data_IF_296547713318
#
_entry.id   IF_296547713318
#
_cell.length_a   1.000
_cell.length_b   1.000
_cell.length_c   1.000
_cell.angle_alpha   90.00
_cell.angle_beta   90.00
_cell.angle_gamma   90.00
#
_symmetry.space_group_name_H-M   'P 1'
#
loop_
_entity.id
_entity.type
_entity.pdbx_description
1 polymer ?
#
# COMPACT_ATOMS: atom_id res chain seq x y z
N UNK A 1 -25.50 16.26 -17.70
CA UNK A 1 -24.78 15.23 -18.52
C UNK A 1 -24.19 16.05 -20.03
N UNK A 2 -23.22 15.44 -19.95
CA UNK A 2 -22.28 16.47 -21.16
C UNK A 2 -22.57 15.10 -22.38
N UNK A 3 -22.79 15.70 -23.71
CA UNK A 3 -22.58 14.55 -24.73
C UNK A 3 -21.33 14.37 -25.46
N UNK A 4 -20.85 15.68 -25.29
CA UNK A 4 -19.34 14.85 -26.14
C UNK A 4 -17.92 15.20 -25.20
N UNK A 5 -17.00 14.89 -25.67
CA UNK A 5 -15.78 15.50 -24.71
C UNK A 5 -15.38 17.12 -25.08
N UNK A 6 -16.02 17.71 -25.98
CA UNK A 6 -15.26 19.10 -25.58
C UNK A 6 -16.63 19.64 -24.73
N UNK A 7 -17.51 19.41 -24.58
CA UNK A 7 -19.07 19.99 -23.20
C UNK A 7 -18.25 19.69 -22.22
N UNK A 8 -17.31 18.70 -21.99
CA UNK A 8 -16.75 17.76 -20.45
C UNK A 8 -15.24 18.98 -20.49
N UNK A 9 -14.81 19.01 -21.04
CA UNK A 9 -13.27 19.64 -21.24
C UNK A 9 -13.52 21.53 -20.67
N UNK A 10 -14.61 21.70 -21.47
CA UNK A 10 -15.04 23.15 -21.50
C UNK A 10 -15.25 23.22 -20.18
N UNK A 11 -16.03 22.31 -19.36
CA UNK A 11 -16.49 22.33 -18.19
C UNK A 11 -15.10 22.09 -16.93
N UNK A 12 -14.58 21.38 -17.36
CA UNK A 12 -13.04 20.93 -16.35
C UNK A 12 -12.46 21.89 -16.48
N UNK A 13 -11.73 22.83 -17.81
CA UNK A 13 -11.64 24.43 -18.21
C UNK A 13 -12.40 25.60 -16.96
N UNK A 14 -13.38 25.44 -17.14
CA UNK A 14 -14.11 26.61 -16.53
C UNK A 14 -13.43 26.46 -15.30
N UNK A 15 -13.83 25.27 -14.00
CA UNK A 15 -13.21 24.74 -12.94
C UNK A 15 -11.71 25.16 -12.61
N UNK A 16 -10.79 25.31 -13.56
CA UNK A 16 -9.46 25.38 -13.31
C UNK A 16 -8.68 26.66 -13.02
N UNK A 17 -8.15 26.70 -11.85
CA UNK A 17 -7.70 27.82 -10.98
C UNK A 17 -6.68 28.09 -10.96
N UNK A 18 -5.84 29.03 -10.96
CA UNK A 18 -4.37 29.11 -10.14
C UNK A 18 -4.09 28.34 -8.89
N UNK A 19 -2.81 28.33 -8.35
CA UNK A 19 -2.94 28.11 -6.68
C UNK A 19 -3.79 27.28 -6.58
N UNK A 20 -4.61 26.94 -6.92
CA UNK A 20 -5.96 25.59 -6.30
C UNK A 20 -5.99 24.25 -7.22
N UNK A 21 -5.57 22.79 -7.08
CA UNK A 21 -5.68 22.01 -7.30
C UNK A 21 -6.61 21.82 -7.88
N UNK A 22 -7.45 21.19 -9.02
CA UNK A 22 -8.23 20.71 -9.02
C UNK A 22 -8.18 19.21 -8.98
N UNK A 23 -9.34 18.41 -8.30
CA UNK A 23 -9.57 17.05 -8.91
C UNK A 23 -10.51 16.87 -9.34
N UNK A 24 -10.85 15.95 -10.34
CA UNK A 24 -11.01 14.87 -11.34
C UNK A 24 -11.20 13.47 -10.88
N UNK A 25 -12.01 13.19 -10.51
CA UNK A 25 -12.13 11.46 -9.82
C UNK A 25 -13.61 11.00 -10.47
N UNK A 26 -12.87 9.46 -10.74
CA UNK A 26 -13.88 8.58 -11.48
C UNK A 26 -13.57 7.08 -11.03
N UNK A 27 -14.13 6.03 -11.15
CA UNK A 27 -13.89 4.86 -10.90
C UNK A 27 -13.24 4.10 -12.03
N UNK A 28 -12.24 3.63 -12.03
CA UNK A 28 -11.21 2.60 -13.22
C UNK A 28 -11.07 4.55 -14.09
N UNK A 29 -10.25 5.28 -13.46
CA UNK A 29 -10.21 6.49 -14.10
C UNK A 29 -9.76 6.19 -15.55
N UNK A 30 -8.85 5.71 -16.10
CA UNK A 30 -8.33 5.31 -17.38
C UNK A 30 -9.48 4.62 -18.62
N UNK A 31 -10.64 4.10 -18.35
CA UNK A 31 -11.65 4.02 -19.59
C UNK A 31 -12.48 5.40 -19.80
N UNK A 32 -12.98 6.00 -18.61
CA UNK A 32 -13.32 7.29 -18.63
C UNK A 32 -12.89 8.64 -19.38
N UNK A 33 -11.27 8.58 -19.09
CA UNK A 33 -10.00 9.83 -19.32
C UNK A 33 -10.07 9.40 -20.63
N UNK A 34 -9.83 7.85 -21.36
CA UNK A 34 -9.60 7.80 -22.93
C UNK A 34 -11.35 8.17 -23.34
N UNK A 35 -12.42 7.81 -23.00
CA UNK A 35 -13.35 8.29 -23.49
C UNK A 35 -13.56 9.43 -23.87
N UNK A 36 -13.25 10.35 -22.73
CA UNK A 36 -13.21 11.80 -23.00
C UNK A 36 -12.21 12.54 -23.83
N UNK A 37 -11.36 11.29 -24.41
CA UNK A 37 -10.47 11.80 -25.62
C UNK A 37 -8.90 12.83 -24.37
N UNK A 38 -9.02 11.96 -23.18
CA UNK A 38 -8.25 13.67 -21.88
C UNK A 38 -7.26 13.93 -22.59
N UNK A 39 -5.74 13.00 -23.35
CA UNK A 39 -4.45 13.75 -23.71
C UNK A 39 -5.04 14.69 -25.16
N UNK A 40 -5.90 14.39 -25.67
CA UNK A 40 -5.79 15.16 -26.88
C UNK A 40 -6.29 16.92 -26.42
N UNK A 41 -7.36 16.68 -25.48
CA UNK A 41 -8.00 18.30 -25.11
C UNK A 41 -6.91 18.79 -23.69
N UNK A 42 -6.13 18.15 -23.06
CA UNK A 42 -4.99 18.37 -22.43
C UNK A 42 -3.65 19.11 -23.27
N UNK A 43 -3.23 18.75 -23.83
CA UNK A 43 -2.09 18.88 -24.70
C UNK A 43 -2.72 20.06 -25.58
N UNK A 44 -4.07 20.26 -26.37
CA UNK A 44 -4.64 21.31 -27.17
C UNK A 44 -4.52 22.59 -26.47
N UNK A 45 -4.74 22.69 -25.12
CA UNK A 45 -4.17 24.05 -24.21
C UNK A 45 -3.31 23.82 -23.65
N UNK A 46 -2.11 22.88 -23.64
CA UNK A 46 -0.58 23.49 -23.31
C UNK A 46 -0.56 22.59 -21.71
N UNK A 47 -1.36 21.79 -21.69
CA UNK A 47 -1.49 20.92 -20.05
C UNK A 47 0.18 20.52 -20.31
N UNK A 48 1.45 20.18 -19.31
CA UNK A 48 2.17 19.48 -19.24
C UNK A 48 1.88 17.91 -18.10
N UNK A 49 2.21 16.65 -18.82
CA UNK A 49 2.27 16.12 -17.66
C UNK A 49 3.11 16.21 -16.31
N UNK A 50 3.27 16.16 -15.43
CA UNK A 50 3.91 16.04 -14.29
C UNK A 50 4.19 14.65 -13.41
N UNK A 51 2.98 13.93 -13.02
CA UNK A 51 3.34 12.56 -12.41
C UNK A 51 2.33 11.68 -13.54
N UNK A 52 2.29 10.62 -13.32
CA UNK A 52 1.65 9.71 -14.25
C UNK A 52 2.00 7.71 -13.49
N UNK A 53 0.67 7.53 -13.20
CA UNK A 53 0.61 5.67 -12.88
C UNK A 53 -0.37 5.87 -13.06
N UNK A 54 -0.09 4.19 -13.81
CA UNK A 54 -1.29 3.16 -13.57
C UNK A 54 -1.26 1.89 -13.72
N UNK A 55 -1.27 1.17 -12.49
CA UNK A 55 -1.38 -0.37 -12.70
C UNK A 55 -1.90 -0.78 -12.10
N UNK A 56 -2.74 -2.46 -12.29
CA UNK A 56 -3.90 -3.04 -11.32
C UNK A 56 -4.93 -1.57 -11.23
N UNK A 57 -5.21 -1.26 -10.03
CA UNK A 57 -6.80 -0.80 -9.86
C UNK A 57 -5.94 0.70 -9.32
N UNK A 58 -4.96 1.05 -9.29
CA UNK A 58 -4.21 2.19 -9.17
C UNK A 58 -3.72 3.40 -10.07
N UNK A 59 -4.78 4.25 -10.80
CA UNK A 59 -4.40 5.62 -11.39
C UNK A 59 -4.15 6.72 -10.66
N UNK A 60 -3.14 7.43 -11.35
CA UNK A 60 -3.27 8.87 -10.82
C UNK A 60 -2.44 9.23 -12.09
N UNK A 61 -2.92 10.72 -12.73
CA UNK A 61 -2.56 11.34 -13.48
C UNK A 61 -2.42 13.04 -12.95
N UNK A 62 -1.53 13.38 -12.95
CA UNK A 62 -1.09 14.91 -12.66
C UNK A 62 -0.65 15.72 -13.84
N UNK A 63 -1.38 17.00 -13.94
CA UNK A 63 -0.88 17.74 -15.28
C UNK A 63 -0.85 19.45 -14.81
N UNK A 64 0.00 20.05 -15.46
CA UNK A 64 -0.12 21.18 -15.05
C UNK A 64 0.24 21.83 -16.05
N UNK A 65 -0.71 23.26 -16.54
CA UNK A 65 -0.49 24.27 -17.34
C UNK A 65 -0.23 26.21 -16.72
N UNK A 66 -0.45 26.84 -17.81
CA UNK A 66 -0.11 28.32 -17.44
C UNK A 66 -1.72 28.58 -16.58
N UNK A 67 -3.08 27.64 -16.26
CA UNK A 67 -4.27 28.35 -15.78
C UNK A 67 -4.36 27.51 -14.62
N UNK A 68 -3.55 26.31 -14.01
CA UNK A 68 -3.78 25.39 -13.33
C UNK A 68 -3.12 24.23 -13.00
N UNK A 69 -3.35 23.65 -12.13
CA UNK A 69 -3.06 22.59 -12.28
C UNK A 69 -4.26 21.54 -12.01
N UNK A 70 -4.29 20.28 -12.85
CA UNK A 70 -5.23 18.59 -12.67
C UNK A 70 -5.04 17.94 -12.36
N UNK A 71 -5.38 17.05 -11.14
CA UNK A 71 -4.89 15.69 -11.18
C UNK A 71 -6.33 14.94 -11.10
N UNK A 72 -6.03 13.84 -11.72
CA UNK A 72 -6.97 12.54 -11.98
C UNK A 72 -6.50 11.62 -11.47
N UNK A 73 -7.74 11.10 -10.33
CA UNK A 73 -7.23 9.95 -9.46
C UNK A 73 -8.85 9.04 -9.16
N UNK A 74 -8.16 7.80 -9.67
CA UNK A 74 -9.08 6.54 -9.75
C UNK A 74 -9.63 6.40 -7.97
N UNK A 75 -11.10 6.47 -7.63
CA UNK A 75 -11.34 6.04 -6.93
C UNK A 75 -11.00 5.16 -5.96
N UNK A 76 -10.65 4.13 -6.99
CA UNK A 76 -10.09 2.60 -6.60
C UNK A 76 -9.01 2.50 -5.77
N UNK A 77 -8.26 3.72 -5.45
CA UNK A 77 -6.98 4.26 -4.81
C UNK A 77 -7.27 4.11 -3.43
N UNK A 78 -8.82 4.19 -2.98
CA UNK A 78 -9.21 4.04 -1.89
C UNK A 78 -9.98 2.96 -1.89
N UNK A 79 -10.70 2.78 -2.25
CA UNK A 79 -12.18 1.89 -2.60
C UNK A 79 -12.45 0.77 -3.30
N UNK A 80 -11.22 -0.12 -3.15
CA UNK A 80 -11.52 -1.39 -4.07
C UNK A 80 -12.26 -2.13 -4.13
N UNK A 81 -13.37 -1.68 -4.76
CA UNK A 81 -15.24 -2.76 -4.83
C UNK A 81 -15.35 -1.83 -5.89
N UNK A 82 -16.75 -3.08 -6.60
CA UNK A 82 -17.41 -2.41 -7.34
C UNK A 82 -18.99 -0.99 -7.01
N UNK A 83 -18.74 -0.02 -7.98
CA UNK A 83 -20.06 0.80 -7.21
C UNK A 83 -21.41 0.16 -6.67
N UNK A 84 -21.81 -0.86 -7.70
CA UNK A 84 -22.81 -1.52 -6.79
C UNK A 84 -23.16 -1.70 -5.11
N UNK A 85 -21.90 -2.39 -4.99
CA UNK A 85 -21.59 -2.94 -3.45
C UNK A 85 -21.53 -1.49 -2.44
N UNK A 86 -19.95 -0.23 -3.32
CA UNK A 86 -20.25 1.44 -2.79
C UNK A 86 -21.96 1.41 -2.29
N UNK A 87 -22.47 1.27 -3.44
CA UNK A 87 -24.07 2.23 -3.21
C UNK A 87 -24.77 1.68 -1.96
N UNK A 88 -24.91 -0.26 -2.13
CA UNK A 88 -25.23 -1.16 -0.72
C UNK A 88 -24.60 -0.80 0.26
N UNK A 89 -23.35 -0.51 0.37
CA UNK A 89 -22.94 -0.12 1.79
C UNK A 89 -23.12 1.03 2.18
N UNK A 90 -23.39 1.76 1.62
CA UNK A 90 -23.39 3.31 2.31
C UNK A 90 -24.66 3.72 1.80
N UNK A 91 -25.95 2.79 1.61
CA UNK A 91 -27.58 3.05 1.82
C UNK A 91 -28.25 4.26 0.65
N UNK A 92 -27.15 4.00 -0.85
CA UNK A 92 -27.47 4.53 -2.00
C UNK A 92 -27.11 3.50 -3.00
N UNK A 93 -28.38 3.03 -3.09
CA UNK A 93 -28.35 1.63 -4.22
C UNK A 93 -27.80 2.26 -5.61
N UNK A 94 -27.58 1.65 -6.69
CA UNK A 94 -26.94 2.02 -8.14
C UNK A 94 -28.72 1.31 -8.67
N UNK A 95 -28.79 2.30 -9.57
CA UNK A 95 -29.87 1.76 -10.52
C UNK A 95 -29.44 1.07 -11.44
N UNK A 96 -30.90 -0.29 -11.94
CA UNK A 96 -30.51 -1.46 -12.89
C UNK A 96 -30.66 -0.71 -13.82
N UNK A 97 -30.29 -0.83 -15.33
CA UNK A 97 -30.39 -0.10 -16.20
C UNK A 97 -30.23 -1.53 -17.71
N UNK A 98 -30.94 -1.43 -18.60
CA UNK A 98 -30.56 -2.00 -19.89
C UNK A 98 -30.71 -0.93 -21.08
N UNK A 99 -29.28 -0.89 -21.41
CA UNK A 99 -28.53 -0.06 -22.24
C UNK A 99 -29.41 -0.13 -23.72
N UNK A 100 -29.84 -1.30 -23.95
CA UNK A 100 -30.65 -1.24 -25.17
C UNK A 100 -31.90 -0.49 -25.29
N UNK A 101 -32.81 -0.86 -24.66
CA UNK A 101 -33.87 -0.11 -24.44
C UNK A 101 -34.08 1.49 -23.20
N UNK A 102 -33.03 1.42 -22.44
CA UNK A 102 -33.33 3.05 -22.26
C UNK A 102 -33.84 3.77 -22.63
N UNK A 103 -34.42 4.91 -22.00
CA UNK A 103 -34.66 6.02 -22.62
C UNK A 103 -33.63 7.33 -21.98
N UNK A 104 -33.37 7.92 -22.81
CA UNK A 104 -32.38 9.26 -22.63
C UNK A 104 -32.28 10.04 -21.38
N UNK A 105 -33.65 9.80 -21.03
CA UNK A 105 -34.02 10.80 -19.29
C UNK A 105 -33.41 9.55 -18.15
N UNK A 106 -33.71 8.48 -18.21
CA UNK A 106 -33.65 7.25 -17.93
C UNK A 106 -32.03 7.19 -17.50
N UNK A 107 -31.65 7.18 -18.44
CA UNK A 107 -29.78 6.81 -18.46
C UNK A 107 -29.12 8.05 -17.80
N UNK A 108 -29.94 9.20 -18.09
CA UNK A 108 -29.74 10.58 -17.47
C UNK A 108 -29.76 10.39 -15.72
N UNK A 109 -30.16 10.03 -15.21
CA UNK A 109 -30.88 9.80 -14.16
C UNK A 109 -30.24 8.76 -13.06
N UNK A 110 -29.87 7.52 -14.27
CA UNK A 110 -28.74 6.49 -13.90
C UNK A 110 -27.53 6.98 -13.40
N UNK A 111 -26.85 7.81 -14.84
CA UNK A 111 -25.15 8.16 -14.65
C UNK A 111 -25.12 9.31 -13.60
N UNK A 112 -26.28 10.00 -13.05
CA UNK A 112 -26.03 11.13 -11.91
C UNK A 112 -26.44 10.11 -10.99
N UNK A 113 -27.01 9.33 -10.76
CA UNK A 113 -27.24 8.35 -9.57
C UNK A 113 -25.40 7.75 -8.91
N UNK A 114 -24.84 6.83 -10.47
CA UNK A 114 -23.50 6.74 -10.47
C UNK A 114 -22.56 7.79 -9.80
N UNK A 115 -22.52 8.83 -9.69
CA UNK A 115 -21.71 10.10 -9.10
C UNK A 115 -22.29 10.71 -7.93
N UNK A 116 -23.57 10.40 -7.48
CA UNK A 116 -24.31 10.69 -6.38
C UNK A 116 -23.63 9.97 -5.62
N UNK A 117 -23.34 8.35 -5.76
CA UNK A 117 -22.04 7.69 -4.70
C UNK A 117 -21.33 7.37 -4.45
N UNK A 118 -20.58 8.03 -5.63
CA UNK A 118 -19.50 8.26 -5.76
C UNK A 118 -19.11 9.57 -4.79
N UNK A 119 -19.88 10.66 -4.81
CA UNK A 119 -19.45 11.83 -4.50
C UNK A 119 -19.70 11.53 -2.46
N UNK A 120 -20.95 10.51 -2.56
CA UNK A 120 -21.15 10.76 -1.27
C UNK A 120 -20.15 9.64 -0.58
N UNK A 121 -19.68 8.55 -0.60
CA UNK A 121 -18.62 7.66 -0.45
C UNK A 121 -17.12 8.68 -0.24
N UNK A 122 -16.58 9.79 -0.86
CA UNK A 122 -15.88 10.37 -0.87
C UNK A 122 -15.90 11.33 0.36
N UNK A 123 -17.23 11.91 0.23
CA UNK A 123 -17.93 12.92 1.39
C UNK A 123 -17.10 12.09 3.04
N UNK A 124 -17.51 11.02 2.76
CA UNK A 124 -16.93 10.28 4.23
C UNK A 124 -15.70 9.80 4.40
N UNK A 125 -15.32 9.64 3.55
CA UNK A 125 -14.09 9.63 3.64
C UNK A 125 -13.48 11.15 4.15
N UNK A 126 -13.28 11.75 3.42
CA UNK A 126 -12.89 13.50 4.12
C UNK A 126 -13.47 13.62 5.80
N UNK A 127 -14.43 13.43 5.93
CA UNK A 127 -15.39 13.35 7.12
C UNK A 127 -14.78 12.68 7.83
N UNK A 128 -14.84 11.12 7.82
CA UNK A 128 -13.36 10.58 8.69
C UNK A 128 -12.21 11.20 8.68
N UNK A 129 -11.80 11.63 7.56
CA UNK A 129 -9.97 12.18 7.56
C UNK A 129 -10.20 13.50 9.06
N UNK A 130 -11.25 14.21 8.59
CA UNK A 130 -10.99 15.64 9.95
C UNK A 130 -11.98 15.59 11.10
N UNK A 131 -12.97 14.72 10.85
CA UNK A 131 -13.72 14.61 12.48
C UNK A 131 -12.60 13.67 13.64
N UNK A 132 -11.75 13.23 12.40
CA UNK A 132 -10.89 11.88 13.53
C UNK A 132 -9.81 12.68 13.98
N UNK A 133 -9.15 13.80 13.29
CA UNK A 133 -8.15 14.57 12.97
C UNK A 133 -6.81 13.39 12.44
N UNK A 134 -7.25 12.70 11.54
CA UNK A 134 -6.29 12.01 10.89
C UNK A 134 -4.47 12.45 10.41
N UNK A 135 -5.31 12.95 9.26
CA UNK A 135 -4.43 12.97 8.21
C UNK A 135 -5.37 14.30 7.34
N UNK A 136 -4.45 14.68 6.53
CA UNK A 136 -4.77 15.25 4.82
C UNK A 136 -4.59 14.05 4.39
N UNK A 137 -6.00 14.60 3.26
CA UNK A 137 -6.06 13.74 1.70
C UNK A 137 -4.78 13.48 1.36
N UNK A 138 -4.40 12.46 0.75
CA UNK A 138 -3.37 12.63 -0.20
C UNK A 138 -3.95 11.13 -1.05
N UNK A 139 -3.54 10.82 -2.60
CA UNK A 139 -3.84 10.62 -3.57
C UNK A 139 -3.99 9.08 -3.71
N UNK A 140 -3.46 8.24 -2.68
CA UNK A 140 -3.72 6.63 -2.53
C UNK A 140 -3.69 6.51 -0.41
N UNK A 141 -4.73 5.26 -0.47
CA UNK A 141 -5.11 5.06 1.22
C UNK A 141 -3.58 5.05 1.33
N UNK A 142 -2.49 4.46 1.06
CA UNK A 142 -1.29 4.30 1.40
C UNK A 142 -0.52 5.76 1.70
N UNK A 143 -0.01 6.44 0.66
CA UNK A 143 0.34 7.78 1.11
C UNK A 143 -0.91 8.68 2.27
N UNK A 144 -2.05 8.40 1.88
CA UNK A 144 -2.74 8.99 3.36
C UNK A 144 -2.34 8.25 4.77
N UNK A 145 -1.86 7.05 4.95
CA UNK A 145 -1.42 5.78 6.14
C UNK A 145 -0.44 6.83 6.30
N UNK A 146 0.84 7.13 5.13
CA UNK A 146 2.04 7.45 5.72
C UNK A 146 1.70 9.16 6.13
N UNK A 147 0.71 9.85 5.54
CA UNK A 147 0.58 10.88 6.01
C UNK A 147 -0.05 11.44 7.43
N UNK A 148 -0.79 10.27 7.79
CA UNK A 148 -1.02 10.27 9.50
C UNK A 148 0.10 9.28 10.28
N UNK A 149 0.24 8.83 9.96
CA UNK A 149 1.92 8.27 10.77
C UNK A 149 2.83 9.34 10.93
N UNK A 150 3.21 10.22 9.66
CA UNK A 150 4.17 11.44 9.97
C UNK A 150 3.10 12.57 10.62
N UNK A 151 2.07 12.59 10.63
CA UNK A 151 1.68 13.84 11.61
C UNK A 151 1.08 13.62 12.81
N UNK A 152 1.18 12.51 13.08
CA UNK A 152 1.54 12.19 14.75
C UNK A 152 1.93 11.27 16.09
N UNK A 153 2.54 10.32 14.52
CA UNK A 153 3.30 9.25 15.18
C UNK A 153 4.84 8.89 15.33
N UNK A 154 4.92 9.96 14.08
CA UNK A 154 7.15 9.93 14.14
C UNK A 154 7.48 10.67 15.26
N UNK A 155 7.39 9.74 16.65
CA UNK A 155 8.17 10.09 17.39
C UNK A 155 9.48 10.03 17.66
N UNK A 156 9.82 9.01 17.06
CA UNK A 156 11.48 8.49 16.51
C UNK A 156 12.22 8.71 15.64
N UNK A 157 13.42 9.49 15.78
CA UNK A 157 13.87 10.10 13.93
C UNK A 157 14.31 8.41 13.45
N UNK A 158 14.14 8.42 11.84
CA UNK A 158 14.27 7.75 11.10
C UNK A 158 15.46 7.98 10.69
N UNK A 159 16.76 7.66 10.38
CA UNK A 159 17.76 7.88 9.58
C UNK A 159 17.97 6.99 8.35
N UNK A 160 18.01 8.30 7.32
CA UNK A 160 18.49 7.05 5.75
C UNK A 160 20.18 7.52 5.75
N UNK A 161 20.53 6.38 5.10
CA UNK A 161 21.63 6.00 4.36
C UNK A 161 21.61 5.67 3.42
N UNK A 162 22.66 5.85 2.61
CA UNK A 162 22.70 5.37 0.92
C UNK A 162 23.93 4.41 0.71
N UNK A 163 24.55 3.49 2.07
CA UNK A 163 25.86 2.19 1.76
C UNK A 163 24.40 1.39 0.85
N UNK A 164 25.01 0.89 -0.40
CA UNK A 164 24.62 0.20 -1.58
C UNK A 164 24.64 -1.28 -0.91
N UNK A 165 25.45 -1.26 -0.45
CA UNK A 165 25.85 -2.78 0.67
C UNK A 165 24.96 -3.67 1.19
N UNK A 166 24.61 -2.57 2.13
CA UNK A 166 23.74 -2.57 2.87
C UNK A 166 21.84 -2.56 2.39
N UNK A 167 21.97 -1.58 1.61
CA UNK A 167 20.70 -1.65 1.26
C UNK A 167 20.00 -3.17 -0.18
N UNK A 168 21.60 -3.37 -0.48
CA UNK A 168 21.16 -5.07 -1.40
C UNK A 168 20.77 -5.92 -0.25
N UNK A 169 21.69 -5.93 0.60
CA UNK A 169 20.54 -6.69 2.28
C UNK A 169 19.25 -6.22 2.69
N UNK A 170 18.70 -5.64 2.70
CA UNK A 170 17.42 -5.23 2.61
C UNK A 170 16.54 -5.05 1.80
N UNK A 171 17.04 -5.23 0.19
CA UNK A 171 15.73 -5.71 -0.45
C UNK A 171 16.04 -7.00 -0.89
N UNK A 172 17.38 -8.15 -0.55
CA UNK A 172 17.14 -9.35 -0.53
C UNK A 172 16.79 -9.63 0.57
N UNK A 173 16.51 -9.71 2.00
CA UNK A 173 15.87 -9.94 2.86
C UNK A 173 14.43 -9.71 2.72
N UNK A 174 13.53 -8.40 2.14
CA UNK A 174 12.41 -8.18 1.90
C UNK A 174 11.94 -9.14 0.80
N UNK A 175 10.70 -10.06 1.59
CA UNK A 175 9.79 -11.09 1.13
C UNK A 175 8.66 -11.28 1.57
N UNK A 176 7.30 -12.09 0.72
CA UNK A 176 6.15 -11.84 0.80
C UNK A 176 5.88 -12.56 2.45
N UNK A 177 4.48 -12.80 2.31
CA UNK A 177 4.19 -14.08 3.11
C UNK A 177 4.30 -15.50 2.48
N UNK A 178 4.15 -16.46 3.64
CA UNK A 178 4.10 -18.00 3.50
C UNK A 178 2.82 -18.22 2.43
N UNK A 179 2.48 -18.90 0.99
CA UNK A 179 2.11 -18.85 0.58
C UNK A 179 2.35 -20.53 -0.01
N UNK A 180 2.08 -21.86 0.74
CA UNK A 180 2.55 -23.01 0.11
C UNK A 180 1.33 -24.38 0.45
N UNK A 181 0.95 -25.17 -0.26
CA UNK A 181 0.56 -26.42 -0.20
C UNK A 181 1.03 -27.35 0.99
N UNK A 182 0.57 -26.98 2.29
CA UNK A 182 1.52 -27.98 2.84
C UNK A 182 0.54 -29.43 3.61
N UNK A 183 -0.22 -29.25 2.52
CA UNK A 183 -0.98 -30.60 2.56
C UNK A 183 -1.21 -31.39 0.82
N UNK A 184 -1.07 -31.82 0.34
CA UNK A 184 -1.49 -32.50 -0.87
C UNK A 184 -1.97 -34.09 -0.97
N UNK A 185 -3.35 -33.96 -1.24
CA UNK A 185 -4.54 -35.32 -1.21
C UNK A 185 -5.61 -34.30 -0.79
N UNK A 186 -6.30 -35.81 -0.61
CA UNK A 186 -7.86 -35.74 -0.62
C UNK A 186 -7.82 -35.39 1.11
N UNK A 187 -8.45 -34.56 1.62
CA UNK A 187 -9.15 -34.58 3.36
C UNK A 187 -10.07 -34.75 3.11
N UNK A 188 -10.44 -36.43 3.45
CA UNK A 188 -11.71 -37.07 3.91
C UNK A 188 -12.53 -36.53 4.95
N UNK A 189 -13.82 -37.65 5.06
CA UNK A 189 -14.79 -36.63 5.97
C UNK A 189 -14.04 -36.84 7.42
N UNK A 190 -13.32 -35.69 7.69
CA UNK A 190 -12.91 -34.93 9.07
C UNK A 190 -13.39 -34.12 9.25
N UNK A 191 -13.17 -33.52 10.59
CA UNK A 191 -13.68 -31.81 10.97
C UNK A 191 -12.25 -30.88 11.02
N UNK A 192 -12.38 -29.77 10.06
CA UNK A 192 -11.55 -29.20 9.87
C UNK A 192 -11.43 -28.26 10.48
N UNK A 193 -10.04 -27.06 10.77
CA UNK A 193 -10.59 -25.83 11.61
C UNK A 193 -9.64 -24.97 10.40
N UNK A 194 -10.49 -23.64 10.29
CA UNK A 194 -9.42 -22.52 9.73
C UNK A 194 -9.30 -21.59 10.72
N UNK A 195 -7.98 -21.14 10.87
CA UNK A 195 -7.06 -19.98 12.14
C UNK A 195 -6.81 -18.99 11.41
N UNK A 196 -7.24 -17.46 11.94
CA UNK A 196 -6.89 -16.37 11.29
C UNK A 196 -5.91 -15.95 11.78
N UNK A 197 -4.86 -15.01 11.78
CA UNK A 197 -4.70 -14.00 13.10
C UNK A 197 -4.91 -12.37 12.77
N UNK A 198 -6.08 -12.14 14.20
CA UNK A 198 -6.23 -10.80 13.87
C UNK A 198 -5.42 -9.26 13.40
N UNK A 199 -5.05 -9.15 12.29
CA UNK A 199 -4.34 -7.53 12.39
C UNK A 199 -2.93 -8.34 11.94
N UNK A 200 -2.54 -9.44 11.66
CA UNK A 200 -1.06 -10.02 11.75
C UNK A 200 -0.34 -8.93 11.45
N UNK A 201 0.11 -8.09 10.38
CA UNK A 201 1.22 -7.31 10.20
C UNK A 201 1.05 -5.74 11.54
N UNK A 202 -0.03 -5.48 11.85
CA UNK A 202 -0.31 -4.67 12.90
C UNK A 202 0.04 -4.77 13.91
N UNK A 203 -0.12 -6.05 14.38
CA UNK A 203 0.26 -6.76 15.69
C UNK A 203 1.69 -6.84 15.68
N UNK A 204 2.72 -7.49 14.49
CA UNK A 204 3.99 -7.47 14.55
C UNK A 204 4.53 -6.06 14.70
N UNK A 205 4.09 -5.22 13.64
CA UNK A 205 4.34 -3.51 14.14
C UNK A 205 4.24 -3.04 15.33
N UNK A 206 3.48 -3.87 16.36
CA UNK A 206 2.72 -2.80 17.55
C UNK A 206 4.35 -3.58 18.45
N UNK A 207 4.36 -5.11 18.67
CA UNK A 207 4.98 -5.62 19.64
C UNK A 207 6.72 -5.63 18.94
N UNK A 208 7.07 -4.93 17.92
CA UNK A 208 9.08 -5.49 18.15
C UNK A 208 8.96 -3.72 17.96
N UNK A 209 10.62 -4.03 18.07
CA UNK A 209 11.86 -2.68 17.69
C UNK A 209 12.32 -3.03 15.69
N UNK A 210 12.10 -1.62 15.37
CA UNK A 210 12.76 -2.13 13.83
C UNK A 210 13.35 -0.83 13.52
N UNK A 211 14.22 -1.20 12.65
CA UNK A 211 16.05 -0.43 12.05
C UNK A 211 15.40 1.09 12.15
N UNK A 212 16.01 2.01 12.74
CA UNK A 212 16.00 3.50 12.79
C UNK A 212 17.24 4.05 12.37
N UNK A 213 18.41 3.48 12.21
CA UNK A 213 19.77 3.75 11.84
C UNK A 213 20.72 3.01 11.50
N UNK A 214 21.32 3.03 10.45
CA UNK A 214 22.86 2.16 10.30
C UNK A 214 23.44 2.66 10.90
N UNK A 215 24.24 1.22 11.48
CA UNK A 215 25.26 1.61 12.67
C UNK A 215 26.75 1.28 11.76
N UNK A 216 26.65 0.04 10.69
CA UNK A 216 27.88 -0.91 10.03
C UNK A 216 27.64 -2.42 9.54
N UNK A 217 28.13 -2.21 8.73
CA UNK A 217 28.64 -3.22 7.65
C UNK A 217 29.99 -4.20 7.98
N UNK A 218 29.59 -5.29 8.50
CA UNK A 218 30.71 -6.08 8.07
C UNK A 218 31.21 -7.27 7.38
N UNK A 219 31.73 -7.76 6.94
CA UNK A 219 32.65 -9.05 6.42
C UNK A 219 32.85 -10.23 7.07
N UNK A 220 32.60 -11.77 6.72
CA UNK A 220 32.64 -12.78 7.25
C UNK A 220 32.25 -12.80 9.34
N UNK A 221 31.89 -11.88 9.26
CA UNK A 221 32.06 -11.39 10.80
C UNK A 221 31.77 -12.90 11.66
N UNK A 222 32.23 -12.84 12.77
CA UNK A 222 31.92 -14.26 13.60
C UNK A 222 30.74 -14.36 14.36
N UNK A 223 30.32 -15.44 14.90
CA UNK A 223 29.29 -16.06 15.38
C UNK A 223 29.22 -15.15 16.39
N UNK A 224 30.04 -15.20 17.64
CA UNK A 224 29.91 -14.29 18.62
C UNK A 224 29.69 -12.56 18.37
N UNK A 225 30.29 -12.21 17.33
CA UNK A 225 30.25 -10.80 16.77
C UNK A 225 28.34 -10.23 16.58
N UNK A 226 27.83 -11.47 15.69
CA UNK A 226 26.51 -11.30 15.57
C UNK A 226 25.62 -11.51 16.37
N UNK A 227 25.38 -12.50 17.72
CA UNK A 227 25.33 -13.02 18.65
C UNK A 227 25.25 -12.28 19.60
N UNK A 228 26.16 -11.71 19.62
CA UNK A 228 26.06 -9.89 20.73
C UNK A 228 25.65 -9.41 20.32
N UNK A 229 25.87 -8.88 18.79
CA UNK A 229 24.79 -7.42 18.05
C UNK A 229 23.11 -7.83 18.20
N UNK A 230 22.91 -9.27 18.32
CA UNK A 230 21.22 -9.65 18.47
C UNK A 230 20.65 -9.23 19.76
N UNK A 231 21.50 -8.66 20.72
CA UNK A 231 21.29 -8.43 21.92
C UNK A 231 20.69 -7.34 22.09
N UNK A 232 20.71 -6.11 21.24
CA UNK A 232 20.73 -4.73 21.38
C UNK A 232 20.06 -4.14 20.26
N UNK A 233 20.57 -5.03 18.55
CA UNK A 233 20.32 -4.15 17.65
C UNK A 233 19.88 -4.98 16.34
N UNK A 234 19.43 -4.50 15.58
CA UNK A 234 18.72 -4.78 14.53
C UNK A 234 19.81 -5.20 13.76
N UNK A 235 19.32 -7.01 12.66
CA UNK A 235 20.56 -7.17 12.19
C UNK A 235 20.22 -7.61 10.63
N UNK A 236 20.73 -7.44 9.78
CA UNK A 236 20.64 -8.51 8.33
C UNK A 236 21.45 -8.93 8.19
N UNK A 237 22.08 -10.19 7.59
CA UNK A 237 23.12 -10.86 7.73
C UNK A 237 22.73 -12.01 6.39
N UNK A 238 23.70 -11.94 5.66
CA UNK A 238 23.41 -13.34 4.21
C UNK A 238 24.42 -14.15 5.06
N UNK A 239 23.69 -15.14 5.06
CA UNK A 239 24.32 -16.78 6.01
C UNK A 239 24.16 -17.59 5.36
N UNK A 240 25.00 -18.76 5.46
CA UNK A 240 25.37 -20.05 5.35
C UNK A 240 24.32 -21.02 6.01
N UNK A 241 23.07 -21.70 5.92
CA UNK A 241 22.34 -22.28 6.86
C UNK A 241 22.40 -23.74 6.31
N UNK A 242 22.16 -24.62 7.18
CA UNK A 242 22.50 -25.79 6.81
C UNK A 242 20.83 -26.37 8.04
N UNK A 243 19.80 -26.68 7.83
CA UNK A 243 18.33 -27.20 7.96
C UNK A 243 17.69 -28.21 7.56
N UNK A 244 16.70 -28.89 8.05
CA UNK A 244 15.71 -30.20 8.09
C UNK A 244 14.48 -29.26 7.98
N UNK A 245 14.17 -28.06 8.26
CA UNK A 245 13.41 -27.59 8.54
C UNK A 245 12.75 -26.38 7.18
N UNK A 246 11.75 -26.50 6.69
CA UNK A 246 11.50 -25.71 5.53
C UNK A 246 10.67 -24.38 6.37
N UNK A 247 11.83 -23.77 6.62
CA UNK A 247 11.44 -22.24 7.42
C UNK A 247 12.27 -20.73 6.90
N UNK A 248 12.85 -20.84 6.03
CA UNK A 248 13.59 -19.84 5.76
C UNK A 248 13.43 -19.77 4.35
N UNK A 249 12.69 -18.44 3.93
CA UNK A 249 12.16 -18.48 2.93
C UNK A 249 13.49 -17.42 1.41
N UNK A 250 13.16 -17.92 0.40
CA UNK A 250 14.37 -18.28 -0.45
C UNK A 250 13.27 -17.59 -1.89
N UNK A 251 13.85 -16.30 -2.21
CA UNK A 251 13.57 -15.60 -3.58
C UNK A 251 14.03 -16.40 -4.82
N UNK A 252 13.71 -17.27 -5.53
CA UNK A 252 14.04 -17.67 -6.95
C UNK A 252 12.76 -17.17 -7.77
N UNK A 253 12.66 -17.75 -8.46
CA UNK A 253 11.14 -17.98 -9.50
C UNK A 253 9.82 -16.98 -8.88
N UNK A 254 9.84 -18.53 -7.59
CA UNK A 254 8.86 -17.96 -6.41
C UNK A 254 9.40 -17.77 -5.22
N UNK A 255 8.85 -17.58 -4.26
CA UNK A 255 9.23 -17.93 -2.79
C UNK A 255 9.34 -19.25 -2.34
N UNK A 256 10.38 -20.06 -1.89
CA UNK A 256 10.04 -21.60 -1.66
C UNK A 256 11.09 -21.18 0.05
N UNK A 257 10.67 -22.71 0.41
CA UNK A 257 11.47 -23.01 2.01
C UNK A 257 12.01 -23.89 1.64
N UNK A 258 13.12 -23.77 1.00
CA UNK A 258 14.07 -25.07 0.78
C UNK A 258 14.25 -25.70 2.24
N UNK A 259 14.50 -27.21 2.43
CA UNK A 259 15.70 -27.91 3.47
C UNK A 259 16.81 -28.17 2.86
N UNK A 260 18.20 -28.72 3.77
CA UNK A 260 19.47 -28.98 3.69
C UNK A 260 20.87 -27.50 3.27
N UNK A 261 21.43 -27.35 2.43
CA UNK A 261 22.62 -26.50 3.22
C UNK A 261 22.35 -25.50 1.96
N UNK A 262 22.13 -24.18 2.17
CA UNK A 262 21.69 -22.83 0.82
C UNK A 262 22.28 -21.59 1.44
N UNK A 263 22.81 -20.36 0.92
CA UNK A 263 22.92 -19.18 1.29
C UNK A 263 21.35 -18.23 1.01
N UNK A 264 20.89 -17.97 2.27
CA UNK A 264 20.01 -16.83 2.66
C UNK A 264 20.51 -15.60 3.32
N UNK A 265 19.31 -14.16 2.72
CA UNK A 265 19.59 -13.27 3.76
C UNK A 265 18.33 -13.31 4.79
N UNK A 266 18.90 -13.31 6.15
CA UNK A 266 17.93 -13.23 7.19
C UNK A 266 17.75 -12.15 8.16
N UNK A 267 16.91 -11.47 8.24
CA UNK A 267 16.58 -10.41 9.42
C UNK A 267 16.42 -11.25 10.87
N UNK A 268 16.50 -9.99 12.04
CA UNK A 268 17.06 -10.51 13.30
C UNK A 268 15.88 -11.66 13.93
N UNK A 269 14.72 -11.68 13.55
CA UNK A 269 14.27 -12.98 13.80
C UNK A 269 14.05 -14.04 13.86
N UNK A 270 14.81 -14.25 11.78
CA UNK A 270 15.23 -15.26 11.69
C UNK A 270 16.34 -15.90 12.19
N UNK A 271 17.43 -15.06 12.45
CA UNK A 271 18.36 -14.74 12.79
C UNK A 271 18.58 -15.57 14.35
N UNK A 272 17.46 -14.87 15.10
CA UNK A 272 17.78 -15.49 16.31
C UNK A 272 17.18 -17.52 16.09
N UNK A 273 16.47 -17.36 15.52
CA UNK A 273 15.75 -18.50 15.32
C UNK A 273 16.64 -19.50 14.80
N UNK A 274 17.69 -18.89 13.56
CA UNK A 274 18.63 -19.43 13.51
C UNK A 274 19.63 -20.29 14.51
N UNK A 275 20.07 -19.26 15.08
CA UNK A 275 21.17 -19.55 16.49
C UNK A 275 20.51 -20.89 17.44
N UNK A 276 19.06 -20.49 17.64
CA UNK A 276 18.57 -21.40 18.70
C UNK A 276 18.59 -22.96 17.79
N UNK A 277 17.86 -23.23 16.90
CA UNK A 277 17.82 -24.40 16.34
C UNK A 277 19.59 -24.79 15.87
N UNK A 278 20.69 -23.72 15.82
CA UNK A 278 22.06 -24.13 15.35
C UNK A 278 22.07 -24.72 13.62
N UNK A 279 21.35 -23.78 13.17
CA UNK A 279 21.22 -24.08 11.93
C UNK A 279 22.43 -22.86 10.79
N UNK A 280 23.09 -22.14 11.81
CA UNK A 280 24.06 -21.15 10.98
C UNK A 280 25.31 -22.34 10.97
N UNK A 281 25.77 -22.08 9.41
CA UNK A 281 26.84 -22.55 9.18
C UNK A 281 28.23 -21.68 9.25
N UNK A 282 28.23 -20.60 8.29
CA UNK A 282 28.62 -19.54 8.29
C UNK A 282 28.46 -18.11 8.03
N UNK A 283 29.02 -16.51 8.07
CA UNK A 283 28.50 -15.84 7.68
C UNK A 283 28.93 -14.81 6.48
N UNK A 284 28.42 -14.82 5.57
CA UNK A 284 28.98 -14.15 4.72
C UNK A 284 29.11 -12.46 5.02
N UNK A 285 28.13 -11.92 4.43
CA UNK A 285 28.09 -10.33 5.70
C UNK A 285 27.24 -10.05 6.21
N UNK A 286 26.96 -9.02 7.17
CA UNK A 286 26.04 -8.77 8.15
C UNK A 286 25.97 -7.20 8.19
N UNK A 287 24.59 -6.74 8.52
CA UNK A 287 24.39 -4.79 9.19
C UNK A 287 23.88 -4.96 10.12
N UNK A 288 24.00 -4.10 10.97
CA UNK A 288 23.64 -3.64 11.97
C UNK A 288 22.52 -2.08 11.96
N UNK A 289 21.59 -2.21 12.85
CA UNK A 289 20.98 -1.00 12.79
C UNK A 289 20.32 -1.05 14.89
N UNK A 290 20.45 0.25 14.59
CA UNK A 290 19.83 0.62 15.87
C UNK A 290 18.06 0.73 15.74
N UNK A 291 17.57 -0.33 16.67
CA UNK A 291 15.65 -0.41 16.77
C UNK A 291 15.48 0.57 17.37
N UNK A 292 14.00 1.19 17.09
CA UNK A 292 13.63 1.51 17.77
C UNK A 292 11.94 0.98 17.86
N UNK A 293 10.85 1.46 18.58
CA UNK A 293 9.17 1.23 18.38
C UNK A 293 8.81 2.53 17.89
N UNK A 294 8.80 2.49 16.34
CA UNK A 294 8.28 3.57 15.59
C UNK A 294 7.04 2.74 15.22
N UNK A 295 6.40 2.32 15.44
CA UNK A 295 4.83 1.88 14.96
C UNK A 295 3.49 1.68 16.25
N UNK A 296 4.09 1.45 17.53
CA UNK A 296 3.24 1.44 18.22
C UNK A 296 2.33 2.29 18.23
N UNK A 297 2.19 3.86 18.66
CA UNK A 297 1.73 4.83 18.76
C UNK A 297 0.40 4.89 17.53
N UNK A 298 0.77 4.62 16.34
CA UNK A 298 0.33 4.57 15.17
C UNK A 298 -1.02 3.21 15.46
N UNK A 299 -0.20 1.99 16.02
CA UNK A 299 -1.35 0.53 15.33
C UNK A 299 -2.17 1.08 16.67
N UNK A 300 -1.80 1.08 18.18
CA UNK A 300 -2.68 1.38 19.38
C UNK A 300 -4.13 2.68 18.91
N UNK A 301 -3.42 3.54 18.49
CA UNK A 301 -4.66 4.32 17.94
C UNK A 301 -5.79 4.18 16.94
N UNK A 302 -5.28 3.50 15.86
CA UNK A 302 -6.27 3.09 14.74
C UNK A 302 -6.71 1.67 15.14
N UNK A 303 -6.49 1.29 15.75
CA UNK A 303 -7.07 0.37 16.58
C UNK A 303 -7.67 0.21 17.68
N UNK A 304 -7.48 1.21 18.38
CA UNK A 304 -8.77 1.49 19.31
C UNK A 304 -9.94 2.56 18.54
N UNK A 305 -9.90 3.16 17.47
CA UNK A 305 -10.73 4.03 16.30
C UNK A 305 -11.55 2.86 15.98
N UNK A 306 -10.94 1.57 15.53
CA UNK A 306 -11.75 0.22 14.86
C UNK A 306 -12.72 0.00 15.72
N UNK A 307 -12.11 -0.58 17.22
CA UNK A 307 -12.63 -0.68 18.01
C UNK A 307 -14.26 -0.33 17.96
N UNK A 308 -14.02 1.12 18.59
CA UNK A 308 -14.77 2.42 18.72
C UNK A 308 -16.12 2.05 17.63
N UNK A 309 -15.53 2.58 16.19
CA UNK A 309 -16.79 2.16 15.36
C UNK A 309 -17.22 1.00 15.52
N UNK A 310 -16.51 -0.21 15.36
CA UNK A 310 -17.56 -1.38 15.14
C UNK A 310 -18.50 -2.01 16.97
N UNK A 311 -18.36 -0.80 17.82
CA UNK A 311 -19.18 -1.15 18.47
C UNK A 311 -20.34 0.19 18.36
N UNK A 312 -19.86 0.79 17.68
CA UNK A 312 -21.03 1.69 16.73
C UNK A 312 -22.01 1.28 15.57
N UNK A 313 -21.62 0.15 15.35
CA UNK A 313 -22.15 -0.50 14.20
C UNK A 313 -21.88 -0.03 12.50
N UNK A 314 -20.54 0.71 12.87
CA UNK A 314 -20.23 2.17 12.10
C UNK A 314 -19.11 1.37 11.07
N UNK A 315 -19.68 0.34 10.17
CA UNK A 315 -18.53 -0.38 9.78
C UNK A 315 -17.66 0.00 8.44
N UNK A 316 -18.18 1.19 7.62
CA UNK A 316 -17.62 1.74 6.94
C UNK A 316 -16.44 2.38 7.62
N UNK A 317 -16.30 3.22 8.80
CA UNK A 317 -15.18 3.72 9.38
C UNK A 317 -14.48 2.89 9.59
N UNK A 318 -15.12 1.32 10.45
CA UNK A 318 -13.87 0.23 10.98
C UNK A 318 -13.20 -0.32 10.00
N UNK A 319 -13.93 -0.40 8.58
CA UNK A 319 -13.02 -0.78 7.36
C UNK A 319 -11.87 0.37 7.01
N UNK A 320 -12.46 1.38 7.05
CA UNK A 320 -11.50 2.38 6.78
C UNK A 320 -10.36 2.59 7.85
N UNK A 321 -10.33 2.35 9.19
CA UNK A 321 -9.47 1.79 10.10
C UNK A 321 -8.53 1.00 9.82
N UNK A 322 -8.94 -0.18 9.37
CA UNK A 322 -8.70 -1.70 9.14
C UNK A 322 -7.61 -1.25 7.74
N UNK A 323 -7.99 -0.71 6.80
CA UNK A 323 -7.33 -0.06 5.85
C UNK A 323 -6.18 0.74 6.00
N UNK A 324 -6.56 1.57 7.06
CA UNK A 324 -5.25 2.54 7.76
C UNK A 324 -3.81 1.94 7.80
N UNK A 325 -4.75 0.60 9.06
CA UNK A 325 -3.08 -0.15 9.87
C UNK A 325 -2.71 -0.84 8.38
N UNK A 326 -3.11 -1.56 7.40
CA UNK A 326 -2.87 -2.43 6.64
C UNK A 326 -1.95 -1.70 5.25
N UNK A 327 -1.98 -0.33 5.28
CA UNK A 327 -1.25 0.33 4.22
C UNK A 327 -0.09 1.26 4.54
N UNK A 328 -0.14 0.79 6.08
CA UNK A 328 1.09 1.60 6.38
C UNK A 328 2.56 1.17 6.10
N UNK A 329 2.54 -0.31 6.43
CA UNK A 329 4.07 -1.46 6.49
C UNK A 329 4.09 -1.13 5.04
N UNK A 330 3.37 -1.27 3.52
CA UNK A 330 3.99 -1.12 2.34
C UNK A 330 4.68 0.12 1.91
N UNK A 331 4.31 1.61 2.80
CA UNK A 331 4.97 2.44 2.35
C UNK A 331 6.36 2.25 2.65
N UNK A 332 6.68 1.62 3.74
CA UNK A 332 8.24 1.25 4.22
C UNK A 332 8.85 0.53 3.41
N UNK A 333 8.01 -0.52 2.98
CA UNK A 333 8.23 -1.55 1.93
C UNK A 333 8.74 -1.06 0.22
N UNK A 334 8.38 -0.20 -0.16
CA UNK A 334 7.82 1.01 -1.07
C UNK A 334 9.39 1.04 -2.00
N UNK A 335 9.33 0.34 -3.17
CA UNK A 335 10.54 0.09 -4.16
C UNK A 335 10.33 2.00 -4.37
N UNK A 336 11.85 2.70 -5.22
CA UNK A 336 11.36 3.55 -6.04
C UNK A 336 11.62 2.77 -7.15
N UNK A 337 10.54 3.74 -8.29
CA UNK A 337 10.85 3.48 -9.69
C UNK A 337 12.25 4.50 -10.30
N UNK A 338 13.06 3.82 -10.82
CA UNK A 338 13.67 5.00 -11.82
C UNK A 338 13.39 4.75 -13.10
N UNK A 339 13.18 6.20 -13.37
CA UNK A 339 12.54 5.82 -15.33
C UNK A 339 13.61 6.86 -15.67
N UNK A 340 13.62 6.01 -17.03
CA UNK A 340 14.91 6.37 -17.78
C UNK A 340 13.93 6.78 -19.05
N UNK A 341 14.51 7.95 -19.71
CA UNK A 341 14.25 8.41 -20.75
C UNK A 341 14.70 7.58 -21.90
N UNK A 342 13.68 7.07 -22.65
CA UNK A 342 14.19 6.33 -23.66
C UNK A 342 13.32 7.02 -24.91
N UNK A 343 14.53 7.75 -25.57
CA UNK A 343 14.39 8.75 -27.07
C UNK A 343 13.41 6.97 -28.09
N UNK A 344 12.35 7.65 -28.42
CA UNK A 344 12.03 6.03 -29.17
C UNK A 344 12.31 6.59 -30.81
N UNK A 345 13.76 5.84 -30.99
CA UNK A 345 13.59 6.19 -32.68
C UNK A 345 12.84 6.16 -33.65
#
# INVERSE_FOLDING_TARGET
NFRSPLEFWTFVYHYTERKRKLWVMSRNLVFDFTLVEGWKYLRRVGFKLKFFHSEGVTSIISVRGRFGSIVFLDIMNWFVESLAKTGERIGIPKLKIDFESCSNDYLNTYCKRDVEIELENFKRLIKFLETNSISRLCYTRGSTAMAAYLFRHYNKKIYIHNNEQAIQLERDSYRGGRVECFYLGELKNDTYYIVDVNSLYPFVMREHLYPVKYLQILKNPSRRVIKTGLTDKGCIAEVLIDTDEPVYAVRRNRTIFPTGRFWVTLTTPELKYAFEHNHIVKFGRAVFYEQENIFASYVNRFYKLRLKFKQQGNSEYEELCKKMLNSLYGKFGQKADIWKNTKLN
#
